data_IF_565045912126
#
_entry.id   IF_565045912126
#
_cell.length_a   1.000
_cell.length_b   1.000
_cell.length_c   1.000
_cell.angle_alpha   90.00
_cell.angle_beta   90.00
_cell.angle_gamma   90.00
#
_symmetry.space_group_name_H-M   'P 1'
#
loop_
_entity.id
_entity.type
_entity.pdbx_description
1 polymer ?
#
# COMPACT_ATOMS: atom_id res chain seq x y z
N UNK A 1 -0.46 28.67 27.78
CA UNK A 1 -0.23 27.33 27.31
C UNK A 1 -0.76 27.62 25.44
N UNK A 2 0.32 27.27 24.78
CA UNK A 2 0.01 27.49 23.21
C UNK A 2 -0.23 26.29 23.10
N UNK A 3 -1.32 25.39 22.82
CA UNK A 3 -1.64 24.30 21.83
C UNK A 3 -0.94 24.76 20.67
N UNK A 4 0.11 23.42 20.33
CA UNK A 4 0.52 23.39 18.50
C UNK A 4 -0.56 23.02 18.20
N UNK A 5 -0.32 23.87 16.58
CA UNK A 5 -1.53 22.70 16.38
C UNK A 5 -1.60 21.85 15.57
N UNK A 6 -2.25 20.63 15.97
CA UNK A 6 -1.69 19.38 15.32
C UNK A 6 -2.19 19.24 13.70
N UNK A 7 -1.06 19.09 13.08
CA UNK A 7 -1.20 19.14 11.51
C UNK A 7 -2.31 18.19 11.38
N UNK A 8 -3.53 18.30 10.92
CA UNK A 8 -4.45 17.95 10.27
C UNK A 8 -3.97 17.92 8.88
N UNK A 9 -3.10 18.64 8.62
CA UNK A 9 -2.41 17.89 6.92
C UNK A 9 -1.82 16.64 7.01
N UNK A 10 -2.53 15.35 7.72
CA UNK A 10 -2.47 14.21 8.00
C UNK A 10 -3.17 13.45 6.40
N UNK A 11 -3.32 14.64 5.19
CA UNK A 11 -4.88 14.47 4.51
C UNK A 11 -4.04 14.13 3.46
N UNK A 12 -3.24 13.84 2.91
CA UNK A 12 -2.90 13.28 1.37
C UNK A 12 -3.81 12.07 1.45
N UNK A 13 -4.73 11.93 2.19
CA UNK A 13 -5.76 10.63 1.68
C UNK A 13 -6.23 11.06 0.01
N UNK A 14 -5.23 10.90 -0.79
CA UNK A 14 -5.99 10.10 -1.72
C UNK A 14 -5.36 9.94 -3.37
N UNK A 15 -4.75 8.49 -2.77
CA UNK A 15 -4.99 7.52 -4.24
C UNK A 15 -6.01 6.55 -3.84
N UNK A 16 -7.08 7.25 -4.58
CA UNK A 16 -8.11 6.35 -5.11
C UNK A 16 -8.19 5.16 -5.74
N UNK A 17 -7.97 4.46 -5.05
CA UNK A 17 -7.62 3.20 -5.49
C UNK A 17 -9.49 2.95 -5.26
N UNK A 18 -9.90 2.91 -6.00
CA UNK A 18 -11.76 2.70 -6.72
C UNK A 18 -11.72 1.09 -6.24
N UNK A 19 -12.81 1.06 -5.80
CA UNK A 19 -13.19 -0.40 -5.37
C UNK A 19 -13.12 -0.99 -6.39
N UNK A 20 -13.01 -1.17 -7.52
CA UNK A 20 -12.69 -2.11 -8.48
C UNK A 20 -10.80 -2.27 -9.17
N UNK A 21 -10.22 -1.01 -8.97
CA UNK A 21 -9.01 -1.58 -8.62
C UNK A 21 -8.91 -2.46 -6.76
N UNK A 22 -9.53 -1.78 -5.88
CA UNK A 22 -9.27 -3.14 -4.37
C UNK A 22 -9.74 -4.29 -4.97
N UNK A 23 -10.50 -4.41 -5.70
CA UNK A 23 -11.37 -5.78 -6.03
C UNK A 23 -9.97 -6.97 -6.44
N UNK A 24 -9.98 -5.97 -7.74
CA UNK A 24 -8.84 -6.42 -9.10
C UNK A 24 -7.64 -6.95 -8.08
N UNK A 25 -6.95 -6.24 -7.22
CA UNK A 25 -5.40 -6.50 -6.49
C UNK A 25 -6.22 -7.50 -5.57
N UNK A 26 -7.45 -7.90 -4.91
CA UNK A 26 -7.55 -9.31 -4.00
C UNK A 26 -8.13 -10.01 -4.35
N UNK A 27 -8.70 -10.19 -6.12
CA UNK A 27 -8.61 -11.23 -6.75
C UNK A 27 -7.16 -11.93 -7.35
N UNK A 28 -6.14 -10.83 -7.47
CA UNK A 28 -4.63 -11.26 -8.05
C UNK A 28 -4.33 -12.04 -6.84
N UNK A 29 -4.61 -11.25 -5.17
CA UNK A 29 -3.74 -11.91 -4.71
C UNK A 29 -4.42 -13.28 -4.03
N UNK A 30 -5.81 -13.77 -4.14
CA UNK A 30 -6.44 -14.55 -3.33
C UNK A 30 -7.07 -15.32 -4.33
N UNK A 31 -7.48 -15.32 -5.36
CA UNK A 31 -7.66 -15.98 -6.36
C UNK A 31 -6.81 -16.43 -7.80
N UNK A 32 -6.41 -15.46 -7.93
CA UNK A 32 -5.08 -16.16 -9.24
C UNK A 32 -3.74 -16.93 -8.67
N UNK A 33 -3.93 -18.64 -9.05
CA UNK A 33 -3.50 -19.81 -8.52
C UNK A 33 -1.82 -19.28 -8.09
N UNK A 34 -1.08 -18.75 -9.16
CA UNK A 34 0.41 -18.29 -9.32
C UNK A 34 0.64 -17.32 -8.43
N UNK A 35 0.07 -15.86 -8.76
CA UNK A 35 0.20 -14.44 -8.07
C UNK A 35 -0.38 -14.30 -6.51
N UNK A 36 -1.43 -15.56 -6.27
CA UNK A 36 -1.73 -15.17 -4.82
C UNK A 36 -0.70 -16.06 -3.58
N UNK A 37 -0.12 -16.96 -4.37
CA UNK A 37 0.59 -17.76 -3.68
C UNK A 37 1.92 -16.94 -3.67
N UNK A 38 2.84 -16.08 -4.76
CA UNK A 38 3.72 -15.07 -4.50
C UNK A 38 3.71 -14.31 -3.70
N UNK A 39 2.14 -13.36 -3.63
CA UNK A 39 1.80 -12.22 -2.92
C UNK A 39 1.65 -12.60 -1.54
N UNK A 40 0.67 -13.84 -0.94
CA UNK A 40 0.81 -14.11 0.20
C UNK A 40 1.69 -14.65 0.60
N UNK A 41 2.88 -14.91 0.13
CA UNK A 41 4.20 -15.39 0.79
C UNK A 41 4.98 -13.75 1.08
N UNK A 42 4.98 -13.06 0.39
CA UNK A 42 5.80 -11.59 0.52
C UNK A 42 4.89 -11.08 1.43
N UNK A 43 3.32 -11.07 1.48
CA UNK A 43 2.48 -10.25 3.21
C UNK A 43 3.22 -11.00 4.21
N UNK A 44 3.36 -12.25 4.37
CA UNK A 44 3.68 -12.91 5.16
C UNK A 44 5.12 -12.65 5.82
N UNK A 45 6.16 -12.41 5.52
CA UNK A 45 7.69 -11.64 5.18
C UNK A 45 7.58 -10.30 5.73
N UNK A 46 6.63 -9.76 5.23
CA UNK A 46 6.67 -8.65 5.46
C UNK A 46 6.14 -7.93 6.77
N UNK A 47 4.99 -9.01 6.97
CA UNK A 47 4.23 -8.94 8.17
C UNK A 47 5.31 -9.14 9.48
N UNK A 48 6.06 -10.24 9.19
CA UNK A 48 7.22 -10.89 10.13
C UNK A 48 7.62 -9.75 10.55
N UNK A 49 8.84 -9.16 9.32
CA UNK A 49 10.06 -8.60 9.05
C UNK A 49 10.31 -7.37 9.52
N UNK A 50 8.86 -6.74 9.56
CA UNK A 50 8.64 -4.67 8.94
C UNK A 50 7.55 -4.98 10.41
N UNK A 51 7.86 -3.20 11.19
CA UNK A 51 7.25 -2.50 12.05
C UNK A 51 5.42 -2.25 10.44
N UNK A 52 4.75 -1.87 11.45
CA UNK A 52 3.56 -1.46 10.76
C UNK A 52 3.89 0.28 9.89
N UNK A 53 4.85 0.90 10.27
CA UNK A 53 5.08 2.34 9.86
C UNK A 53 6.11 2.01 8.32
N UNK A 54 6.70 1.05 8.71
CA UNK A 54 7.80 0.47 7.86
C UNK A 54 6.91 -0.21 6.56
N UNK A 55 5.92 -1.15 6.81
CA UNK A 55 5.21 -1.46 5.84
C UNK A 55 4.05 -0.58 5.19
N UNK A 56 3.98 0.67 6.20
CA UNK A 56 3.00 1.44 5.46
C UNK A 56 4.13 2.30 4.25
N UNK A 57 5.43 2.80 4.85
CA UNK A 57 6.54 3.58 3.94
C UNK A 57 6.52 2.68 2.78
N UNK A 58 6.85 1.64 2.78
CA UNK A 58 7.14 0.25 1.40
C UNK A 58 6.07 0.89 0.54
N UNK A 59 4.87 0.23 1.53
CA UNK A 59 3.14 0.74 0.72
C UNK A 59 3.04 1.82 -0.45
N UNK A 60 3.53 3.17 0.24
CA UNK A 60 3.63 4.07 -0.73
C UNK A 60 4.32 4.45 -1.15
N UNK A 61 5.92 3.62 -1.08
CA UNK A 61 6.80 4.11 -1.75
C UNK A 61 6.80 3.18 -3.65
N UNK A 62 6.28 1.92 -3.18
CA UNK A 62 5.54 0.96 -4.29
C UNK A 62 4.66 1.91 -4.95
N UNK A 63 3.52 2.62 -4.47
CA UNK A 63 2.73 3.11 -5.36
C UNK A 63 3.22 3.98 -6.09
N UNK A 64 4.27 5.13 -5.48
CA UNK A 64 4.82 6.31 -5.99
C UNK A 64 5.48 5.89 -7.02
N UNK A 65 6.65 4.67 -6.86
CA UNK A 65 7.81 4.02 -8.04
C UNK A 65 6.41 3.55 -9.22
N UNK A 66 5.23 2.61 -9.40
CA UNK A 66 3.94 2.87 -9.84
C UNK A 66 3.81 3.59 -11.02
N UNK A 67 3.65 4.56 -10.42
CA UNK A 67 3.28 6.14 -11.03
C UNK A 67 4.23 6.70 -11.88
N UNK A 68 5.60 6.89 -11.25
CA UNK A 68 7.16 7.36 -12.19
C UNK A 68 6.94 6.41 -12.95
N UNK A 69 6.80 5.00 -13.16
CA UNK A 69 7.26 4.02 -14.45
C UNK A 69 5.86 4.19 -15.68
N UNK A 70 5.19 4.63 -14.70
CA UNK A 70 3.91 4.94 -16.12
C UNK A 70 3.78 5.95 -17.29
N UNK A 71 5.35 6.91 -17.37
CA UNK A 71 5.79 7.88 -18.03
C UNK A 71 7.07 7.65 -18.28
N UNK A 72 7.21 6.53 -19.03
CA UNK A 72 8.59 5.63 -19.55
C UNK A 72 7.37 4.58 -20.65
#
# INVERSE_FOLDING_TARGET
MVLSPVSILGGDSVYCINEAQMSHAKQLAEEDPDSSTKIKSLIKKLETDFTRNERAALAFTIIDNLRQNREK
#
